data_IF_072783892584
#
_entry.id   IF_072783892584
#
_cell.length_a   1.000
_cell.length_b   1.000
_cell.length_c   1.000
_cell.angle_alpha   90.00
_cell.angle_beta   90.00
_cell.angle_gamma   90.00
#
_symmetry.space_group_name_H-M   'P 1'
#
loop_
_entity.id
_entity.type
_entity.pdbx_description
1 polymer ?
#
# COMPACT_ATOMS: atom_id res chain seq x y z
N UNK A 1 -21.47 2.03 3.96
CA UNK A 1 -20.90 3.49 3.38
C UNK A 1 -21.98 3.99 2.79
N UNK A 2 -21.58 5.07 2.91
CA UNK A 2 -22.45 6.01 1.91
C UNK A 2 -21.93 6.18 0.48
N UNK A 3 -22.85 6.83 -0.79
CA UNK A 3 -22.63 6.60 -1.89
C UNK A 3 -21.42 7.60 -2.10
N UNK A 4 -21.20 8.49 -1.84
CA UNK A 4 -20.30 9.67 -1.83
C UNK A 4 -18.72 9.61 -1.33
N UNK A 5 -18.64 8.63 -0.60
CA UNK A 5 -17.47 7.89 -0.04
C UNK A 5 -16.98 7.04 -0.73
N UNK A 6 -18.01 6.24 -1.39
CA UNK A 6 -16.91 5.14 -2.63
C UNK A 6 -16.83 6.32 -3.65
N UNK A 7 -17.35 7.44 -4.08
CA UNK A 7 -16.66 7.81 -5.39
C UNK A 7 -15.56 9.00 -4.99
N UNK A 8 -15.24 9.28 -3.45
CA UNK A 8 -13.99 9.88 -3.20
C UNK A 8 -13.08 9.10 -3.22
N UNK A 9 -13.29 7.71 -2.98
CA UNK A 9 -12.02 6.97 -2.51
C UNK A 9 -11.62 5.86 -3.65
N UNK A 10 -12.96 6.20 -4.89
CA UNK A 10 -12.73 5.41 -6.02
C UNK A 10 -11.55 6.76 -7.44
N UNK A 11 -11.83 8.24 -7.05
CA UNK A 11 -11.01 9.13 -7.25
C UNK A 11 -9.74 9.57 -6.60
N UNK A 12 -9.17 9.58 -5.42
CA UNK A 12 -8.17 9.32 -4.69
C UNK A 12 -7.64 8.32 -5.50
N UNK A 13 -7.74 7.07 -5.72
CA UNK A 13 -7.37 5.75 -5.70
C UNK A 13 -6.71 6.00 -7.66
N UNK A 14 -7.84 6.92 -8.14
CA UNK A 14 -7.42 6.75 -9.74
C UNK A 14 -6.31 8.19 -9.75
N UNK A 15 -6.27 9.22 -8.61
CA UNK A 15 -5.07 10.17 -9.03
C UNK A 15 -3.88 10.19 -8.56
N UNK A 16 -4.07 8.62 -7.45
CA UNK A 16 -2.69 8.06 -6.98
C UNK A 16 -1.67 7.21 -8.36
N UNK A 17 -2.40 6.53 -8.72
CA UNK A 17 -1.92 5.93 -10.05
C UNK A 17 -1.34 6.20 -10.73
N UNK A 18 -1.20 7.24 -11.32
CA UNK A 18 -0.75 8.02 -12.51
C UNK A 18 0.00 7.23 -13.20
N UNK A 19 -0.92 5.54 -13.28
CA UNK A 19 -1.06 4.70 -14.46
C UNK A 19 -2.51 4.60 -14.79
N UNK A 20 -2.62 4.38 -16.38
CA UNK A 20 -4.01 4.24 -16.09
C UNK A 20 -4.45 2.34 -15.50
N UNK A 21 -6.07 3.00 -15.82
CA UNK A 21 -7.08 2.19 -14.39
C UNK A 21 -6.43 0.38 -14.86
N UNK A 22 -6.32 -0.24 -13.73
CA UNK A 22 -5.50 -1.76 -14.50
C UNK A 22 -6.87 -2.36 -15.15
N UNK A 23 -6.53 -2.97 -16.21
CA UNK A 23 -7.45 -4.53 -16.73
C UNK A 23 -8.02 -4.80 -16.17
N UNK A 24 -8.75 -5.28 -16.22
CA UNK A 24 -9.77 -5.88 -15.54
C UNK A 24 -8.82 -7.37 -15.90
N UNK A 25 -8.78 -7.94 -14.26
CA UNK A 25 -7.74 -9.09 -14.27
C UNK A 25 -8.53 -10.72 -14.76
N UNK A 26 -8.43 -10.95 -15.37
CA UNK A 26 -8.84 -12.26 -16.14
C UNK A 26 -8.73 -13.25 -15.00
N UNK A 27 -10.56 -14.02 -15.45
CA UNK A 27 -10.16 -14.74 -13.87
C UNK A 27 -9.36 -15.92 -13.77
N UNK A 28 -8.15 -15.62 -13.06
CA UNK A 28 -6.79 -16.36 -12.24
C UNK A 28 -7.39 -17.35 -11.53
N UNK A 29 -6.95 -18.68 -11.92
CA UNK A 29 -6.92 -20.00 -10.90
C UNK A 29 -6.97 -19.54 -9.58
N UNK A 30 -7.65 -20.38 -9.00
CA UNK A 30 -7.42 -19.94 -7.14
C UNK A 30 -6.31 -21.16 -7.19
N UNK A 31 -5.12 -20.48 -7.21
CA UNK A 31 -3.70 -20.76 -6.78
C UNK A 31 -3.55 -20.71 -4.89
N UNK A 32 -3.20 -21.67 -4.50
CA UNK A 32 -3.15 -21.70 -2.82
C UNK A 32 -2.12 -20.70 -2.59
N UNK A 33 -2.33 -19.49 -1.74
CA UNK A 33 -1.52 -18.80 -1.33
C UNK A 33 -0.29 -19.30 -0.70
N UNK A 34 0.75 -18.81 -0.95
CA UNK A 34 2.30 -19.47 0.08
C UNK A 34 1.78 -18.94 1.20
N UNK A 35 1.24 -18.71 2.28
CA UNK A 35 1.53 -17.89 3.28
C UNK A 35 -0.31 -18.30 3.92
N UNK A 36 -1.15 -18.67 3.30
CA UNK A 36 -2.35 -18.98 3.81
C UNK A 36 -3.41 -17.82 3.78
N UNK A 37 -2.93 -17.02 3.30
CA UNK A 37 -3.67 -15.49 3.59
C UNK A 37 -4.85 -15.65 2.95
N UNK A 38 -6.22 -15.15 3.45
CA UNK A 38 -7.43 -15.09 2.62
C UNK A 38 -7.82 -13.27 1.80
N UNK A 39 -8.31 -13.76 0.72
CA UNK A 39 -8.71 -12.40 0.34
C UNK A 39 -9.56 -12.03 0.79
N UNK A 40 -9.80 -10.74 1.00
CA UNK A 40 -11.07 -10.17 1.64
C UNK A 40 -11.35 -8.91 0.49
N UNK A 41 -12.78 -8.49 0.42
CA UNK A 41 -13.48 -7.24 -0.31
C UNK A 41 -14.16 -6.68 0.66
N UNK A 42 -13.62 -5.33 0.42
CA UNK A 42 -14.62 -3.74 0.99
C UNK A 42 -15.18 -2.86 -0.32
N UNK A 43 -16.61 -3.17 -0.72
CA UNK A 43 -17.06 -2.86 -1.72
C UNK A 43 -16.23 -3.14 -3.01
N UNK A 44 -15.64 -1.82 -3.97
CA UNK A 44 -15.17 -2.00 -4.85
C UNK A 44 -13.19 -2.42 -4.60
N UNK A 45 -12.58 -2.49 -3.43
CA UNK A 45 -11.74 -2.46 -2.45
C UNK A 45 -11.42 -3.97 -2.30
N UNK A 46 -10.22 -4.67 -3.10
CA UNK A 46 -9.36 -6.41 -3.06
C UNK A 46 -8.70 -6.27 -2.07
N UNK A 47 -8.64 -6.66 -0.96
CA UNK A 47 -7.20 -6.94 0.01
C UNK A 47 -6.51 -8.39 -0.02
N UNK A 48 -5.29 -8.57 -0.22
CA UNK A 48 -4.65 -9.68 0.03
C UNK A 48 -5.02 -10.53 1.58
N UNK A 49 -5.39 -9.82 2.45
CA UNK A 49 -5.65 -10.33 3.14
C UNK A 49 -6.66 -9.93 4.37
N UNK A 50 -7.61 -10.42 5.50
CA UNK A 50 -9.07 -10.11 5.87
C UNK A 50 -8.28 -9.08 6.79
N UNK A 51 -6.95 -9.36 7.36
CA UNK A 51 -6.24 -8.45 8.35
C UNK A 51 -6.03 -7.19 8.18
N UNK A 52 -5.12 -7.04 6.80
CA UNK A 52 -5.75 -5.64 5.61
C UNK A 52 -6.78 -4.97 5.47
N UNK A 53 -8.15 -6.04 5.28
CA UNK A 53 -9.48 -5.58 5.42
C UNK A 53 -10.17 -4.43 7.02
N UNK A 54 -9.40 -5.29 7.61
CA UNK A 54 -9.72 -5.20 9.25
C UNK A 54 -9.12 -3.42 9.53
N UNK A 55 -8.21 -3.70 8.87
CA UNK A 55 -7.12 -2.38 9.56
C UNK A 55 -8.01 -1.32 8.53
N UNK A 56 -8.05 -1.87 7.34
CA UNK A 56 -8.80 -0.66 6.45
C UNK A 56 -10.08 -0.04 7.04
N UNK A 57 -11.27 -1.14 7.62
CA UNK A 57 -12.28 -0.49 8.16
C UNK A 57 -12.25 0.36 9.03
N UNK A 58 -11.05 0.21 10.11
CA UNK A 58 -11.08 0.85 11.67
C UNK A 58 -10.16 2.34 10.76
N UNK A 59 -9.15 2.44 10.28
CA UNK A 59 -8.62 3.74 9.19
C UNK A 59 -10.00 4.49 8.34
N UNK A 60 -11.19 3.66 8.21
CA UNK A 60 -12.15 4.38 7.83
C UNK A 60 -12.91 5.27 8.40
N UNK A 61 -12.84 4.55 9.88
CA UNK A 61 -13.76 5.19 10.94
C UNK A 61 -12.82 6.43 11.34
N UNK A 62 -12.05 6.10 11.73
CA UNK A 62 -10.56 7.41 11.84
C UNK A 62 -10.71 8.73 10.82
N UNK A 63 -11.15 8.15 9.49
CA UNK A 63 -11.01 9.29 8.76
C UNK A 63 -12.66 9.71 9.08
N UNK A 64 -13.68 9.29 9.13
CA UNK A 64 -14.79 10.01 8.93
C UNK A 64 -14.96 10.74 10.31
N UNK A 65 -14.42 10.21 11.31
CA UNK A 65 -13.91 11.05 12.08
C UNK A 65 -13.18 12.05 12.39
N UNK A 66 -12.59 12.24 11.37
CA UNK A 66 -11.51 13.48 11.18
C UNK A 66 -10.02 12.97 11.97
N UNK A 67 -9.92 12.09 12.62
CA UNK A 67 -8.66 11.71 13.54
C UNK A 67 -7.45 11.64 12.54
N UNK A 68 -7.78 11.51 11.29
CA UNK A 68 -6.43 11.34 10.18
C UNK A 68 -7.36 12.10 9.41
N UNK A 69 -6.44 12.10 8.19
CA UNK A 69 -6.63 12.75 6.80
C UNK A 69 -6.22 12.24 5.84
N UNK A 70 -6.21 12.25 4.58
CA UNK A 70 -4.85 11.98 3.76
C UNK A 70 -4.56 10.49 3.26
N UNK A 71 -5.91 9.84 3.68
CA UNK A 71 -5.62 8.02 3.68
C UNK A 71 -5.47 7.99 2.06
N UNK A 72 -4.11 7.10 2.15
CA UNK A 72 -4.73 6.45 0.85
C UNK A 72 -3.82 4.96 0.82
N UNK A 73 -4.67 3.80 -0.22
CA UNK A 73 -3.77 2.64 -0.57
C UNK A 73 -2.78 2.50 -1.30
N UNK A 74 -2.30 1.40 -0.83
CA UNK A 74 -0.96 1.08 -1.58
C UNK A 74 0.20 2.31 -2.27
N UNK A 75 0.19 3.30 -1.10
CA UNK A 75 1.53 4.16 -2.11
C UNK A 75 2.56 3.39 -2.25
N UNK A 76 2.95 4.34 -3.03
CA UNK A 76 4.63 3.59 -3.97
C UNK A 76 5.73 4.85 -3.21
N UNK A 77 6.90 4.42 -3.16
CA UNK A 77 7.59 4.86 -2.38
C UNK A 77 9.03 4.35 -3.31
N UNK A 78 9.65 5.49 -4.10
CA UNK A 78 11.11 4.83 -4.81
C UNK A 78 12.26 5.03 -3.96
N UNK A 79 12.69 3.78 -3.74
CA UNK A 79 13.93 3.67 -3.03
C UNK A 79 15.35 3.62 -3.43
N UNK A 80 15.36 3.86 -4.27
CA UNK A 80 16.33 3.83 -5.30
C UNK A 80 15.72 3.63 -7.31
N UNK A 81 16.11 5.30 -7.58
CA UNK A 81 16.19 5.86 -8.93
C UNK A 81 16.56 4.72 -10.07
N UNK A 82 16.15 4.51 -11.25
CA UNK A 82 16.96 3.72 -11.95
C UNK A 82 17.98 4.52 -12.56
N UNK A 83 19.33 3.97 -13.22
CA UNK A 83 20.27 4.24 -13.92
C UNK A 83 20.88 3.41 -14.84
N UNK A 84 21.32 4.38 -15.48
CA UNK A 84 22.46 3.59 -16.63
C UNK A 84 23.86 3.25 -16.08
N UNK A 85 24.33 2.23 -16.29
CA UNK A 85 25.96 1.74 -15.65
C UNK A 85 27.14 2.27 -17.13
N UNK A 86 28.07 2.22 -16.38
CA UNK A 86 29.07 2.84 -17.58
C UNK A 86 28.89 1.66 -18.94
N UNK A 87 28.80 0.68 -18.87
CA UNK A 87 28.32 -0.42 -19.94
C UNK A 87 26.92 0.08 -21.08
N UNK A 88 26.28 0.86 -20.07
CA UNK A 88 24.92 1.07 -20.70
C UNK A 88 24.13 0.32 -20.98
N UNK A 89 23.94 -0.75 -19.43
CA UNK A 89 22.76 -1.64 -19.06
C UNK A 89 22.34 -0.59 -17.92
N UNK A 90 20.75 -0.43 -18.19
CA UNK A 90 19.63 0.22 -17.41
C UNK A 90 19.24 -1.34 -16.15
N UNK A 91 19.68 -0.35 -14.97
CA UNK A 91 19.16 -0.76 -13.55
C UNK A 91 17.94 -0.42 -13.40
N UNK A 92 17.11 -1.39 -12.86
CA UNK A 92 15.66 -0.50 -13.40
C UNK A 92 15.68 0.33 -11.28
N UNK A 93 14.67 0.83 -11.43
CA UNK A 93 14.25 1.44 -9.64
C UNK A 93 14.05 0.58 -8.82
N UNK A 94 14.17 0.52 -7.59
CA UNK A 94 13.61 -0.04 -6.74
C UNK A 94 12.81 0.63 -5.75
N UNK A 95 11.54 0.24 -6.24
CA UNK A 95 10.13 0.69 -5.04
C UNK A 95 9.34 -0.05 -3.89
N UNK A 96 9.28 0.53 -3.42
CA UNK A 96 8.24 -0.11 -1.78
C UNK A 96 6.90 0.39 -2.05
N UNK A 97 6.30 -0.68 -1.82
CA UNK A 97 4.90 -0.48 -1.52
C UNK A 97 4.27 -0.94 -0.33
N UNK A 98 4.12 0.04 0.42
CA UNK A 98 3.54 -0.22 1.57
C UNK A 98 1.60 0.00 1.69
N UNK A 99 0.79 -0.37 2.49
CA UNK A 99 -0.48 -1.11 2.30
C UNK A 99 -1.18 -0.18 2.74
N UNK A 100 -1.12 0.94 3.67
CA UNK A 100 -1.95 2.86 3.50
C UNK A 100 -0.74 3.48 4.10
N UNK A 101 -1.09 4.61 4.35
CA UNK A 101 -0.59 5.59 4.63
C UNK A 101 -1.63 7.09 4.75
N UNK A 102 -0.91 7.69 5.43
CA UNK A 102 -1.99 8.44 6.15
C UNK A 102 -1.21 9.56 7.16
N UNK A 103 -2.54 11.03 7.18
CA UNK A 103 -1.91 12.47 7.86
C UNK A 103 -2.49 11.90 9.90
N UNK A 104 -1.71 12.03 10.40
CA UNK A 104 -1.34 12.01 11.77
C UNK A 104 -1.21 12.97 12.72
N UNK A 105 -2.09 14.06 13.41
CA UNK A 105 -1.98 15.21 13.25
C UNK A 105 -0.38 15.90 12.81
N UNK A 106 -0.56 16.36 11.64
CA UNK A 106 0.60 16.51 10.47
C UNK A 106 1.63 15.96 9.90
N UNK A 107 1.66 14.72 10.80
CA UNK A 107 2.87 13.79 10.08
C UNK A 107 2.39 13.35 9.51
N UNK A 108 2.97 12.57 8.38
CA UNK A 108 2.69 11.43 7.24
C UNK A 108 2.90 9.70 8.22
N UNK A 109 1.90 9.30 8.37
CA UNK A 109 2.04 7.52 8.77
C UNK A 109 2.24 6.34 7.71
N UNK A 110 2.85 5.85 7.57
CA UNK A 110 3.09 4.37 7.06
C UNK A 110 3.03 3.31 7.25
N UNK A 111 1.60 2.86 7.24
CA UNK A 111 1.67 1.30 7.48
C UNK A 111 1.67 -0.13 6.42
N UNK A 112 2.31 -1.19 7.39
CA UNK A 112 2.26 -2.12 6.27
C UNK A 112 1.46 -3.27 7.92
N UNK A 113 0.70 -4.51 6.95
CA UNK A 113 -0.14 -5.32 7.38
C UNK A 113 1.09 -6.45 7.55
N UNK A 114 1.50 -6.62 8.53
CA UNK A 114 2.51 -7.72 8.86
C UNK A 114 2.22 -9.02 9.90
N UNK A 115 3.09 -10.21 9.60
CA UNK A 115 2.79 -11.44 10.25
C UNK A 115 4.06 -11.67 10.48
N UNK A 116 4.78 -12.54 11.20
CA UNK A 116 5.90 -13.30 11.54
C UNK A 116 6.39 -13.50 9.85
N UNK A 117 5.57 -14.32 9.64
CA UNK A 117 5.86 -15.11 7.92
C UNK A 117 5.70 -14.06 6.78
N UNK A 118 5.67 -12.57 7.30
CA UNK A 118 5.64 -11.72 5.89
C UNK A 118 6.80 -10.96 6.39
N UNK A 119 7.40 -10.64 7.22
CA UNK A 119 8.81 -10.20 7.64
C UNK A 119 10.10 -10.75 7.08
N UNK A 120 9.83 -10.82 5.47
CA UNK A 120 11.24 -10.80 4.41
C UNK A 120 12.05 -9.93 4.77
N UNK A 121 13.27 -10.75 4.43
CA UNK A 121 14.70 -9.84 4.43
C UNK A 121 14.63 -8.56 2.82
N UNK A 122 13.80 -8.52 2.17
CA UNK A 122 13.62 -7.97 1.36
C UNK A 122 13.03 -6.64 2.12
N UNK A 123 11.61 -6.66 2.58
CA UNK A 123 11.02 -5.85 3.59
C UNK A 123 11.65 -5.43 4.54
N UNK A 124 12.59 -5.86 5.39
CA UNK A 124 13.36 -5.09 6.55
C UNK A 124 14.10 -4.46 5.83
N UNK A 125 15.32 -4.89 4.58
CA UNK A 125 15.85 -3.76 3.70
C UNK A 125 15.10 -2.75 3.32
N UNK A 126 13.61 -3.08 3.10
CA UNK A 126 13.11 -1.62 2.50
C UNK A 126 12.41 -0.87 3.51
N UNK A 127 12.53 -1.26 4.79
CA UNK A 127 11.94 -0.50 6.22
C UNK A 127 13.04 0.38 6.43
N UNK A 128 14.50 0.03 6.16
CA UNK A 128 15.68 0.86 6.87
C UNK A 128 15.72 1.56 5.70
N UNK A 129 15.61 1.43 4.18
CA UNK A 129 15.68 2.30 2.92
C UNK A 129 14.61 3.46 3.51
N UNK A 130 13.57 3.03 3.50
CA UNK A 130 12.22 4.37 3.95
C UNK A 130 12.72 5.52 5.26
N UNK A 131 13.59 4.80 6.35
CA UNK A 131 14.32 5.65 7.26
C UNK A 131 15.24 6.33 6.78
N UNK A 132 16.13 6.01 5.98
CA UNK A 132 17.10 6.69 5.49
C UNK A 132 16.64 7.68 4.73
N UNK A 133 16.02 7.51 3.25
CA UNK A 133 15.73 8.34 2.65
C UNK A 133 14.40 9.58 2.97
N UNK A 134 13.40 9.39 3.47
CA UNK A 134 12.63 9.76 3.53
C UNK A 134 11.74 10.22 5.15
N UNK A 135 13.35 9.67 6.31
CA UNK A 135 12.74 9.59 7.73
C UNK A 135 12.45 8.98 7.90
N UNK A 136 10.65 7.87 7.27
CA UNK A 136 10.07 7.47 7.71
C UNK A 136 10.13 5.96 8.56
N UNK A 137 9.28 6.03 9.31
CA UNK A 137 9.43 4.55 10.20
C UNK A 137 8.14 3.98 9.82
N UNK A 138 8.06 2.52 9.35
CA UNK A 138 7.00 2.04 8.88
C UNK A 138 6.22 1.29 9.91
N UNK A 139 5.35 1.80 10.27
CA UNK A 139 4.55 0.60 11.12
C UNK A 139 3.91 -0.65 11.21
N UNK A 140 3.74 -1.66 11.57
CA UNK A 140 3.93 -2.65 11.48
C UNK A 140 2.48 -2.78 12.42
N UNK A 141 1.11 -3.23 11.43
CA UNK A 141 0.39 -3.56 12.37
C UNK A 141 -0.23 -4.95 12.14
#
# INVERSE_FOLDING_TARGET
>A
MPPRMRELYAKQARDLSGAAAPAPLAKGSQGKTKYGSQKAERGAVRFDSQKEARRYDELMVMLRTGIITDLRLQPQFTLQESYLTENGQRIRAIRYTADFSYRFGGKLVVEDVKSKATRTKEYLRNKKMMRSKYGIDIQEV
#
